data_IF_672221694484
#
_entry.id   IF_672221694484
#
_cell.length_a   1.000
_cell.length_b   1.000
_cell.length_c   1.000
_cell.angle_alpha   90.00
_cell.angle_beta   90.00
_cell.angle_gamma   90.00
#
_symmetry.space_group_name_H-M   'P 1'
#
loop_
_entity.id
_entity.type
_entity.pdbx_description
1 polymer ?
#
# COMPACT_ATOMS: atom_id res chain seq x y z
N UNK A 1 0.79 23.17 -27.68
CA UNK A 1 1.29 22.00 -27.84
C UNK A 1 1.76 21.92 -25.87
N UNK A 2 1.72 21.20 -25.36
CA UNK A 2 1.89 20.66 -23.86
C UNK A 2 3.44 20.60 -24.05
N UNK A 3 4.07 21.56 -23.59
CA UNK A 3 5.71 21.02 -23.54
C UNK A 3 6.05 20.49 -22.26
N UNK A 4 6.14 19.13 -22.66
CA UNK A 4 6.65 18.25 -21.54
C UNK A 4 7.29 18.46 -20.81
N UNK A 5 8.32 18.88 -19.85
CA UNK A 5 9.38 18.76 -19.12
C UNK A 5 9.90 17.19 -19.12
N UNK A 6 10.82 17.20 -19.62
CA UNK A 6 11.46 16.16 -19.06
C UNK A 6 12.07 15.76 -18.00
N UNK A 7 11.55 16.15 -16.84
CA UNK A 7 11.51 16.62 -15.08
C UNK A 7 10.76 15.42 -14.45
N UNK A 8 9.68 15.82 -15.32
CA UNK A 8 8.06 15.40 -14.78
C UNK A 8 8.03 13.78 -14.61
N UNK A 9 8.37 13.05 -13.02
CA UNK A 9 7.64 11.84 -13.07
C UNK A 9 6.71 11.26 -13.64
N UNK A 10 6.67 10.47 -14.59
CA UNK A 10 5.22 10.39 -15.41
C UNK A 10 4.46 9.45 -14.39
N UNK A 11 3.11 10.33 -14.46
CA UNK A 11 1.64 9.39 -13.76
C UNK A 11 1.56 8.38 -14.17
N UNK A 12 1.82 7.41 -13.93
CA UNK A 12 1.44 6.20 -14.10
C UNK A 12 -0.10 6.04 -13.81
N UNK A 13 -0.81 5.50 -14.93
CA UNK A 13 -2.34 5.32 -15.06
C UNK A 13 -2.65 4.16 -14.52
N UNK A 14 -2.36 3.26 -14.48
CA UNK A 14 -2.02 1.44 -13.89
C UNK A 14 -3.04 1.60 -12.70
N UNK A 15 -3.56 0.52 -12.25
CA UNK A 15 -3.82 0.01 -10.65
C UNK A 15 -5.01 1.25 -10.52
N UNK A 16 -5.65 1.79 -11.23
CA UNK A 16 -6.69 2.48 -10.80
C UNK A 16 -7.85 2.54 -9.45
N UNK A 17 -7.80 3.04 -8.12
CA UNK A 17 -8.89 2.44 -6.76
C UNK A 17 -9.64 3.26 -6.72
N UNK A 18 -11.15 2.67 -7.08
CA UNK A 18 -12.46 3.47 -6.59
C UNK A 18 -12.48 3.94 -5.58
N UNK A 19 -12.75 5.36 -5.04
CA UNK A 19 -13.06 5.46 -3.63
C UNK A 19 -14.00 6.87 -3.18
N UNK A 20 -14.99 6.47 -2.94
CA UNK A 20 -16.15 7.76 -2.73
C UNK A 20 -16.67 8.06 -3.90
N UNK A 21 -16.80 8.14 -5.26
CA UNK A 21 -17.23 8.15 -5.99
C UNK A 21 -16.33 8.77 -7.23
N UNK A 22 -14.46 8.39 -6.87
CA UNK A 22 -13.68 8.96 -7.35
C UNK A 22 -12.63 7.98 -7.72
N UNK A 23 -12.03 8.06 -9.16
CA UNK A 23 -10.83 6.95 -9.76
C UNK A 23 -10.14 7.80 -9.39
N UNK A 24 -8.76 7.14 -8.84
CA UNK A 24 -7.63 7.45 -8.03
C UNK A 24 -6.15 6.78 -8.76
N UNK A 25 -5.70 7.48 -8.99
CA UNK A 25 -3.83 6.66 -9.43
C UNK A 25 -2.96 6.75 -8.32
N UNK A 26 -2.15 6.04 -8.30
CA UNK A 26 -1.25 5.86 -7.11
C UNK A 26 0.26 6.69 -7.95
N UNK A 27 0.71 7.88 -7.63
CA UNK A 27 1.88 8.57 -8.45
C UNK A 27 3.35 8.46 -7.58
N UNK A 28 4.35 8.42 -7.74
CA UNK A 28 5.33 8.55 -6.71
C UNK A 28 6.21 9.88 -6.39
N UNK A 29 5.79 11.28 -7.77
CA UNK A 29 5.82 12.38 -7.13
C UNK A 29 5.02 12.67 -6.02
N UNK A 30 5.41 14.23 -6.19
CA UNK A 30 4.76 15.22 -4.57
C UNK A 30 3.41 15.05 -5.06
N UNK A 31 2.78 14.99 -6.36
CA UNK A 31 1.07 14.74 -6.41
C UNK A 31 1.10 13.42 -7.35
N UNK A 32 -0.66 13.50 -7.14
CA UNK A 32 -0.94 12.59 -8.29
C UNK A 32 -2.78 12.66 -8.63
N UNK A 33 -2.84 12.19 -9.45
CA UNK A 33 -4.46 12.27 -10.46
C UNK A 33 -5.59 11.46 -9.85
N UNK A 34 -6.73 12.05 -9.49
CA UNK A 34 -8.17 11.55 -9.17
C UNK A 34 -8.90 12.13 -10.73
N UNK A 35 -10.03 11.37 -10.91
CA UNK A 35 -10.79 11.97 -11.60
C UNK A 35 -12.57 11.56 -11.00
N UNK A 36 -13.05 12.90 -10.43
CA UNK A 36 -14.72 12.66 -9.73
C UNK A 36 -15.18 12.42 -11.15
N UNK A 37 -16.13 11.24 -10.80
CA UNK A 37 -16.87 10.62 -11.64
C UNK A 37 -18.29 11.30 -11.84
N UNK A 38 -18.81 12.24 -10.60
CA UNK A 38 -19.95 13.05 -10.85
C UNK A 38 -19.77 14.50 -11.26
N UNK A 39 -18.67 14.89 -11.21
CA UNK A 39 -18.43 16.12 -11.97
C UNK A 39 -17.89 16.07 -12.91
N UNK A 40 -17.35 15.06 -13.38
CA UNK A 40 -16.97 14.87 -15.02
C UNK A 40 -15.51 15.75 -15.00
N UNK A 41 -14.30 15.98 -13.57
CA UNK A 41 -13.33 16.44 -13.77
C UNK A 41 -11.73 15.94 -13.19
N UNK A 42 -11.01 16.03 -13.73
CA UNK A 42 -9.78 15.69 -13.22
C UNK A 42 -9.13 16.25 -12.35
N UNK A 43 -8.76 16.16 -11.10
CA UNK A 43 -7.73 16.87 -10.06
C UNK A 43 -6.71 16.31 -9.51
N UNK A 44 -5.74 17.23 -8.94
CA UNK A 44 -4.80 16.64 -8.49
C UNK A 44 -4.70 16.21 -6.59
N UNK A 45 -4.21 15.49 -6.31
CA UNK A 45 -4.08 15.49 -4.34
C UNK A 45 -2.22 14.81 -4.49
N UNK A 46 -2.02 15.79 -2.83
CA UNK A 46 -0.70 15.36 -2.69
C UNK A 46 -0.51 13.66 -2.80
N UNK A 47 0.69 13.49 -3.32
CA UNK A 47 1.44 12.00 -2.92
C UNK A 47 2.74 12.04 -2.23
N UNK A 48 3.42 13.24 -1.60
CA UNK A 48 4.64 13.46 -0.71
C UNK A 48 4.19 12.54 0.64
N UNK A 49 4.75 11.63 0.84
CA UNK A 49 4.75 10.95 1.87
C UNK A 49 5.94 11.36 2.75
N UNK A 50 5.52 11.22 3.98
CA UNK A 50 6.33 11.69 5.22
C UNK A 50 7.97 10.24 5.18
N UNK A 51 8.90 11.03 4.62
CA UNK A 51 9.93 9.71 4.88
C UNK A 51 10.12 9.26 6.02
N UNK A 52 10.19 7.91 6.53
CA UNK A 52 10.29 7.28 7.34
C UNK A 52 11.56 6.18 7.26
N UNK A 53 11.89 5.91 6.06
CA UNK A 53 12.96 5.40 6.17
C UNK A 53 14.34 5.97 5.08
N UNK A 54 15.54 5.35 5.74
CA UNK A 54 16.30 5.82 4.89
C UNK A 54 17.43 5.28 3.49
N UNK A 55 15.99 4.78 2.63
CA UNK A 55 16.04 4.23 2.00
C UNK A 55 15.45 4.34 0.64
N UNK A 56 15.38 4.41 -0.68
CA UNK A 56 14.59 5.17 -1.90
C UNK A 56 13.65 3.80 -1.53
N UNK A 57 12.11 4.12 -1.94
CA UNK A 57 10.90 3.38 -2.19
C UNK A 57 10.97 2.23 -3.52
N UNK A 58 10.42 1.30 -3.56
CA UNK A 58 10.38 0.28 -4.55
C UNK A 58 9.13 -0.50 -4.70
N UNK A 59 8.05 -0.18 -4.26
CA UNK A 59 6.81 -0.63 -4.59
C UNK A 59 5.67 0.47 -3.79
N UNK A 60 4.59 0.84 -4.29
CA UNK A 60 3.54 1.64 -3.71
C UNK A 60 2.41 0.41 -4.12
N UNK A 61 1.89 -0.16 -3.01
CA UNK A 61 0.22 -0.68 -3.31
C UNK A 61 -0.75 0.33 -2.76
N UNK A 62 -1.49 0.43 -3.32
CA UNK A 62 -2.70 1.60 -3.21
C UNK A 62 -4.25 0.81 -3.06
N UNK A 63 -4.90 1.09 -1.95
CA UNK A 63 -6.14 0.35 -1.98
C UNK A 63 -7.05 1.71 -0.91
N UNK A 64 -8.28 1.24 -1.00
CA UNK A 64 -9.36 1.39 -0.39
C UNK A 64 -9.88 0.54 0.67
N UNK A 65 -10.25 0.76 1.55
CA UNK A 65 -11.59 0.12 2.46
C UNK A 65 -12.16 1.72 3.24
N UNK A 66 -13.72 1.30 3.42
CA UNK A 66 -14.44 2.42 3.97
C UNK A 66 -14.46 3.37 3.65
N UNK A 67 -14.14 4.37 2.46
CA UNK A 67 -14.13 4.99 1.85
C UNK A 67 -12.83 6.05 2.10
N UNK A 68 -11.47 5.36 2.42
CA UNK A 68 -10.49 5.38 2.75
C UNK A 68 -9.63 5.07 1.97
N UNK A 69 -8.29 5.85 1.58
CA UNK A 69 -8.02 5.09 0.33
C UNK A 69 -6.36 5.57 1.54
N UNK A 70 -5.63 4.43 1.02
CA UNK A 70 -4.34 3.53 1.99
C UNK A 70 -3.00 3.85 0.48
N UNK A 71 -1.92 3.64 0.88
CA UNK A 71 -0.82 3.20 0.52
C UNK A 71 -0.07 2.41 1.19
N UNK A 72 -0.04 1.39 1.08
CA UNK A 72 1.16 0.07 1.61
C UNK A 72 3.06 0.89 0.89
N UNK A 73 4.11 0.68 1.41
CA UNK A 73 4.97 1.39 0.87
C UNK A 73 6.30 0.54 1.21
N UNK A 74 6.75 -0.02 0.29
CA UNK A 74 8.37 -0.92 0.27
C UNK A 74 9.28 -0.10 0.20
N UNK A 75 10.93 -0.58 0.74
CA UNK A 75 12.03 0.17 0.98
C UNK A 75 13.28 -0.85 0.21
N UNK A 76 13.85 -0.23 -0.58
CA UNK A 76 15.00 -1.19 -1.44
C UNK A 76 15.58 -0.80 0.03
N UNK A 77 15.66 -2.44 -0.07
CA UNK A 77 16.88 -3.33 1.43
C UNK A 77 17.49 -4.16 0.86
N UNK A 78 18.36 -4.85 1.64
CA UNK A 78 19.00 -5.91 1.42
C UNK A 78 18.17 -7.34 2.09
N UNK A 79 17.04 -6.97 2.72
CA UNK A 79 16.19 -7.70 3.24
C UNK A 79 14.88 -6.59 3.18
N UNK A 80 13.56 -7.23 2.20
CA UNK A 80 12.57 -6.03 1.99
C UNK A 80 11.07 -7.29 2.70
N UNK A 81 11.04 -6.79 3.74
CA UNK A 81 10.40 -7.79 4.83
C UNK A 81 9.05 -6.61 5.15
N UNK A 82 9.39 -5.25 5.22
CA UNK A 82 8.80 -4.64 6.00
C UNK A 82 8.03 -3.67 4.86
N UNK A 83 6.92 -2.97 5.54
CA UNK A 83 5.98 -1.81 4.61
C UNK A 83 5.67 -0.85 5.37
N UNK A 84 5.72 0.12 5.35
CA UNK A 84 4.79 1.38 5.89
C UNK A 84 3.35 1.52 5.40
N UNK A 85 2.12 1.76 6.13
CA UNK A 85 1.05 2.26 5.70
C UNK A 85 0.45 3.24 6.37
N UNK A 86 0.76 4.28 5.31
CA UNK A 86 -0.24 5.11 5.29
C UNK A 86 -1.81 5.81 4.95
N UNK A 87 -2.73 6.73 5.71
CA UNK A 87 -3.97 6.94 5.22
C UNK A 87 -4.32 8.41 4.99
N UNK A 88 -5.07 8.29 3.54
CA UNK A 88 -5.46 9.78 3.22
C UNK A 88 -6.43 10.41 4.21
N UNK A 89 -6.06 11.46 4.25
CA UNK A 89 -7.31 12.42 4.97
C UNK A 89 -8.11 12.81 4.21
N UNK A 90 -9.46 12.79 5.27
CA UNK A 90 -10.58 12.75 4.34
C UNK A 90 -11.03 13.67 3.57
N UNK A 91 -9.96 14.78 3.32
CA UNK A 91 -10.13 16.44 3.11
C UNK A 91 -8.92 16.55 1.69
N UNK A 92 -8.63 15.28 2.03
CA UNK A 92 -7.38 14.97 1.05
C UNK A 92 -6.06 16.13 1.39
N UNK A 93 -5.69 16.45 2.28
CA UNK A 93 -4.72 17.47 2.43
C UNK A 93 -3.34 16.95 2.53
N UNK A 94 -3.97 15.70 3.00
CA UNK A 94 -2.00 15.18 3.16
C UNK A 94 -2.30 13.66 3.47
N UNK A 95 -1.15 12.56 3.56
CA UNK A 95 -0.55 11.12 3.98
C UNK A 95 0.08 11.03 5.65
N UNK A 96 -1.12 10.54 6.56
CA UNK A 96 -0.96 10.07 7.95
C UNK A 96 -0.20 8.76 7.42
N UNK A 97 0.81 8.66 8.37
CA UNK A 97 0.85 7.50 8.25
C UNK A 97 0.79 6.54 9.82
N UNK A 98 0.51 5.13 9.52
CA UNK A 98 -0.42 4.46 10.29
C UNK A 98 0.41 3.92 11.20
N UNK A 99 1.56 2.59 10.81
CA UNK A 99 1.90 1.47 11.34
C UNK A 99 3.18 1.01 10.34
N UNK A 100 4.18 0.50 10.36
CA UNK A 100 5.13 -0.37 9.93
C UNK A 100 5.01 -1.89 10.04
N UNK A 101 4.60 -2.56 9.07
CA UNK A 101 4.32 -4.36 8.94
C UNK A 101 5.28 -4.86 8.54
N UNK A 102 6.33 -5.22 9.49
CA UNK A 102 7.04 -6.47 9.69
C UNK A 102 6.56 -8.03 9.24
N UNK A 103 6.38 -8.15 7.79
CA UNK A 103 6.01 -9.61 7.34
C UNK A 103 7.00 -10.83 7.86
N UNK A 104 8.23 -10.66 7.64
CA UNK A 104 9.05 -11.36 8.66
C UNK A 104 8.37 -11.94 10.10
N UNK A 105 7.61 -11.47 10.84
CA UNK A 105 7.52 -10.85 12.02
C UNK A 105 5.98 -12.60 12.11
N UNK A 106 5.49 -12.93 11.12
CA UNK A 106 5.05 -13.86 10.53
C UNK A 106 5.07 -15.27 10.83
N UNK A 107 6.74 -15.65 10.67
CA UNK A 107 7.39 -16.83 10.74
C UNK A 107 7.11 -16.92 12.06
N UNK A 108 6.77 -16.24 12.97
CA UNK A 108 6.99 -16.85 14.81
C UNK A 108 5.18 -17.37 14.03
N UNK A 109 4.34 -16.46 14.23
CA UNK A 109 3.22 -17.64 13.89
C UNK A 109 2.69 -18.86 12.84
N UNK A 110 3.61 -18.98 11.61
CA UNK A 110 3.67 -20.06 10.76
C UNK A 110 4.80 -20.24 10.60
N UNK A 111 6.17 -21.32 11.21
CA UNK A 111 7.13 -21.32 10.57
C UNK A 111 7.66 -22.28 9.58
N UNK A 112 6.68 -22.87 8.96
CA UNK A 112 6.69 -23.02 7.87
C UNK A 112 6.32 -21.88 6.22
N UNK A 113 6.47 -20.61 6.92
CA UNK A 113 7.10 -19.63 5.62
C UNK A 113 8.01 -19.39 5.42
N UNK A 114 8.26 -19.56 4.01
CA UNK A 114 9.39 -19.76 3.24
C UNK A 114 9.57 -18.26 2.64
N UNK A 115 9.75 -17.11 3.56
CA UNK A 115 9.76 -15.62 2.71
C UNK A 115 11.18 -15.16 2.25
N UNK A 116 11.04 -15.87 0.94
CA UNK A 116 12.46 -16.08 -0.28
C UNK A 116 13.39 -14.37 0.11
N UNK A 117 14.11 -14.37 0.56
CA UNK A 117 14.81 -13.01 0.26
C UNK A 117 15.81 -12.66 -1.08
N UNK A 118 15.26 -12.56 -1.75
CA UNK A 118 16.04 -12.08 -3.45
C UNK A 118 16.52 -10.44 -2.94
N UNK A 119 17.93 -10.24 -2.92
CA UNK A 119 18.35 -9.20 -2.81
C UNK A 119 17.33 -8.27 -3.67
N UNK A 120 16.96 -7.40 -2.63
CA UNK A 120 16.40 -6.03 -3.17
C UNK A 120 14.54 -6.48 -3.88
N UNK A 121 14.01 -7.47 -3.87
CA UNK A 121 12.66 -7.76 -3.68
C UNK A 121 12.15 -8.31 -2.41
N UNK A 122 10.96 -7.73 -2.43
CA UNK A 122 9.95 -8.48 -1.32
C UNK A 122 9.78 -10.12 -1.10
N UNK A 123 9.74 -10.29 0.15
CA UNK A 123 9.11 -11.91 -0.26
C UNK A 123 8.31 -12.48 0.05
N UNK A 124 7.19 -11.40 -0.44
CA UNK A 124 5.80 -10.89 -0.49
C UNK A 124 5.13 -9.86 -1.84
N UNK A 125 3.90 -10.12 -2.08
CA UNK A 125 3.52 -9.73 -3.09
C UNK A 125 1.78 -9.11 -2.26
N UNK A 126 1.36 -8.48 -3.19
CA UNK A 126 -0.39 -8.22 -3.08
C UNK A 126 -1.26 -7.71 -2.03
N UNK A 127 -0.49 -6.73 -1.32
CA UNK A 127 -0.54 -6.07 -0.67
C UNK A 127 -1.80 -5.26 -0.44
N UNK A 128 -2.90 -5.50 0.52
CA UNK A 128 -4.25 -5.30 0.39
C UNK A 128 -4.63 -4.54 1.89
N UNK A 129 -5.08 -3.19 1.72
CA UNK A 129 -5.55 -2.85 2.82
C UNK A 129 -6.90 -2.94 2.76
N UNK A 130 -7.68 -3.97 4.15
CA UNK A 130 -9.09 -4.45 4.37
C UNK A 130 -9.82 -3.58 5.51
N UNK A 131 -11.10 -3.03 5.53
CA UNK A 131 -11.84 -3.19 6.57
C UNK A 131 -11.98 -3.93 7.34
N UNK A 132 -12.10 -3.90 8.57
CA UNK A 132 -12.41 -5.78 9.14
C UNK A 132 -13.65 -5.30 9.84
N UNK A 133 -14.69 -6.49 9.33
CA UNK A 133 -16.12 -6.32 9.48
C UNK A 133 -17.09 -5.28 11.10
N UNK A 134 -15.93 -6.05 11.88
CA UNK A 134 -16.11 -4.91 13.40
C UNK A 134 -15.38 -4.38 14.22
N UNK A 135 -14.10 -4.07 13.63
CA UNK A 135 -13.37 -3.16 13.83
C UNK A 135 -13.07 -1.99 12.88
N UNK A 136 -12.76 -0.57 14.10
CA UNK A 136 -12.42 0.47 13.66
C UNK A 136 -11.28 0.65 12.94
N UNK A 137 -9.94 -0.25 13.10
CA UNK A 137 -8.67 -0.18 12.64
C UNK A 137 -8.62 -1.17 11.46
N UNK A 138 -8.14 -0.67 10.18
CA UNK A 138 -7.82 -1.18 9.49
C UNK A 138 -7.21 -3.05 9.76
N UNK A 139 -7.45 -3.99 8.59
CA UNK A 139 -6.25 -5.04 8.30
C UNK A 139 -5.50 -5.35 7.17
N UNK A 140 -4.17 -5.52 7.08
CA UNK A 140 -3.74 -5.69 5.97
C UNK A 140 -3.38 -7.36 5.28
N UNK A 141 -3.83 -7.69 4.11
CA UNK A 141 -3.43 -9.04 3.51
C UNK A 141 -2.57 -8.97 2.72
N UNK A 142 -1.46 -9.54 2.76
CA UNK A 142 -0.37 -10.03 2.25
C UNK A 142 -0.31 -11.40 1.47
N UNK A 143 0.14 -11.66 0.35
CA UNK A 143 0.25 -13.12 -0.22
C UNK A 143 2.18 -13.00 0.40
N UNK A 144 1.74 -14.44 0.68
CA UNK A 144 3.56 -14.61 1.02
C UNK A 144 3.68 -15.89 0.83
N UNK A 145 4.52 -16.64 0.09
CA UNK A 145 5.08 -18.01 -0.37
C UNK A 145 3.43 -18.89 -0.09
N UNK A 146 3.37 -18.81 -1.34
CA UNK A 146 1.98 -19.37 -1.69
C UNK A 146 0.91 -19.21 -0.60
N UNK A 147 0.53 -18.51 0.23
CA UNK A 147 -0.50 -18.33 1.49
C UNK A 147 -0.66 -16.57 1.29
N UNK A 148 -1.89 -16.39 1.62
CA UNK A 148 -2.40 -15.30 1.95
C UNK A 148 -2.62 -15.20 3.26
N UNK A 149 -2.30 -14.48 4.21
CA UNK A 149 -1.72 -13.93 5.25
C UNK A 149 -2.95 -12.81 5.50
N UNK A 150 -2.78 -12.26 7.13
CA UNK A 150 -3.42 -11.18 7.51
C UNK A 150 -3.20 -10.52 8.57
N UNK A 151 -2.30 -9.41 8.99
CA UNK A 151 -2.23 -9.11 10.01
C UNK A 151 -3.44 -7.82 11.01
N UNK A 152 -4.20 -8.25 11.71
CA UNK A 152 -4.70 -6.83 12.17
C UNK A 152 -4.05 -5.77 13.03
N UNK A 153 -4.50 -4.46 12.79
CA UNK A 153 -3.59 -3.61 13.55
C UNK A 153 -3.36 -3.64 15.09
N UNK A 154 -4.89 -3.69 15.24
CA UNK A 154 -5.64 -3.56 16.94
C UNK A 154 -4.92 -5.18 17.90
N UNK A 155 -4.82 -5.85 17.22
CA UNK A 155 -4.63 -7.02 17.79
C UNK A 155 -3.32 -7.43 17.95
N UNK A 156 -2.57 -6.75 16.56
CA UNK A 156 -0.50 -6.55 16.66
C UNK A 156 -0.42 -8.37 16.09
N UNK A 157 -1.24 -9.16 15.79
CA UNK A 157 -1.51 -10.59 15.69
C UNK A 157 -1.77 -11.05 13.74
N UNK A 158 -0.83 -11.98 13.64
CA UNK A 158 -0.84 -12.64 12.30
C UNK A 158 -2.08 -13.73 11.81
N UNK A 159 -2.89 -13.62 10.86
CA UNK A 159 -4.00 -14.78 10.80
C UNK A 159 -3.52 -15.48 9.14
N UNK A 160 -3.55 -16.61 9.14
CA UNK A 160 -3.25 -17.13 7.57
C UNK A 160 -4.87 -17.06 7.19
N UNK A 161 -5.04 -16.75 6.26
CA UNK A 161 -6.51 -16.57 5.30
C UNK A 161 -6.80 -18.04 4.46
N UNK A 162 -6.20 -18.10 3.82
CA UNK A 162 -5.55 -19.11 2.95
C UNK A 162 -4.34 -19.96 2.49
N UNK A 163 -4.26 -21.23 2.20
CA UNK A 163 -3.12 -21.76 1.64
C UNK A 163 -3.43 -22.76 0.42
N UNK A 164 -2.40 -22.57 -0.65
CA UNK A 164 -2.73 -23.00 -1.46
C UNK A 164 -2.02 -24.53 -1.47
N UNK A 165 -1.10 -24.80 -0.33
CA UNK A 165 -0.72 -26.26 -0.52
C UNK A 165 0.36 -26.24 -1.61
N UNK A 166 1.54 -27.15 -1.77
CA UNK A 166 2.43 -27.15 -2.60
C UNK A 166 1.29 -28.01 -3.84
#
# INVERSE_FOLDING_TARGET
SFEVDEDEQEIELTNGVFCNGRIHWCGYGEESLYFDVEKECLETMPMALPSRMDAPETCRYFSESRGVLYVAVTYCMSVCLEFDVFEMARDYSEWNWKKRVNVGDAVNAFPELELGCIEYYPGFSGVCIIGSEKQEEPMVVVWADGKIISFDFRQGAWKMLYDLGP
#
